data_IF_370322793332
#
_entry.id   IF_370322793332
#
_cell.length_a   1.000
_cell.length_b   1.000
_cell.length_c   1.000
_cell.angle_alpha   90.00
_cell.angle_beta   90.00
_cell.angle_gamma   90.00
#
_symmetry.space_group_name_H-M   'P 1'
#
loop_
_entity.id
_entity.type
_entity.pdbx_description
1 polymer ?
#
# COMPACT_ATOMS: atom_id res chain seq x y z
N UNK A 1 7.14 -4.47 -7.34
CA UNK A 1 6.40 -5.28 -6.07
C UNK A 1 6.44 -4.01 -4.87
N UNK A 2 4.84 -4.09 -4.36
CA UNK A 2 4.85 -3.02 -2.86
C UNK A 2 6.08 -3.35 -2.07
N UNK A 3 6.37 -4.64 -2.13
CA UNK A 3 6.96 -4.69 -0.77
C UNK A 3 8.65 -3.42 -0.03
N UNK A 4 8.82 -2.82 -1.12
CA UNK A 4 9.63 -1.30 -1.04
C UNK A 4 8.88 -0.65 -0.74
N UNK A 5 7.49 0.09 -1.22
CA UNK A 5 6.45 0.82 -0.14
C UNK A 5 6.61 0.19 1.32
N UNK A 6 6.59 -0.75 1.62
CA UNK A 6 6.34 -0.95 3.07
C UNK A 6 7.64 -1.10 3.49
N UNK A 7 8.58 -1.69 2.97
CA UNK A 7 9.95 -1.63 3.99
C UNK A 7 10.32 0.18 3.62
N UNK A 8 10.26 1.00 2.80
CA UNK A 8 11.03 2.40 2.93
C UNK A 8 10.05 3.32 4.02
N UNK A 9 8.68 3.01 3.49
CA UNK A 9 8.17 3.77 4.25
C UNK A 9 7.87 3.07 6.08
N UNK A 10 8.39 2.19 6.13
CA UNK A 10 8.51 1.42 7.61
C UNK A 10 9.69 2.72 8.31
N UNK A 11 10.61 3.31 7.57
CA UNK A 11 11.69 4.16 8.53
C UNK A 11 11.73 5.62 7.42
N UNK A 12 10.41 5.93 7.25
CA UNK A 12 9.90 7.45 6.64
C UNK A 12 10.58 7.37 5.18
N UNK A 13 10.99 7.05 4.45
CA UNK A 13 11.39 6.93 3.03
C UNK A 13 9.93 7.67 2.44
N UNK A 14 10.28 8.21 1.85
CA UNK A 14 8.69 9.13 0.87
C UNK A 14 8.86 8.71 -0.34
N UNK A 15 7.33 7.72 -0.17
CA UNK A 15 7.25 7.07 -1.88
C UNK A 15 6.49 7.73 -3.04
N UNK A 16 7.41 7.39 -4.08
CA UNK A 16 7.06 7.60 -5.31
C UNK A 16 6.00 6.85 -6.12
N UNK A 17 5.07 6.95 -6.18
CA UNK A 17 4.15 6.35 -7.34
C UNK A 17 3.75 7.27 -8.51
N UNK A 18 3.50 6.34 -9.22
CA UNK A 18 2.49 6.49 -10.61
C UNK A 18 0.93 6.50 -10.03
N UNK A 19 0.52 7.85 -10.59
CA UNK A 19 -1.11 8.15 -9.88
C UNK A 19 -2.05 7.39 -10.43
N UNK A 20 -2.10 6.70 -11.36
CA UNK A 20 -2.95 5.79 -11.90
C UNK A 20 -2.89 4.51 -11.50
N UNK A 21 -2.40 4.05 -10.49
CA UNK A 21 -2.44 2.33 -9.91
C UNK A 21 -2.69 2.90 -8.30
N UNK A 22 -3.23 1.53 -8.24
CA UNK A 22 -3.06 0.96 -6.91
C UNK A 22 -2.19 1.64 -5.83
N UNK A 23 -1.16 1.60 -5.88
CA UNK A 23 -0.16 2.07 -5.38
C UNK A 23 -0.36 3.79 -5.10
N UNK A 24 -0.85 4.29 -6.14
CA UNK A 24 -0.87 5.41 -6.35
C UNK A 24 -2.71 6.01 -5.53
N UNK A 25 -3.27 5.19 -5.84
CA UNK A 25 -4.27 5.27 -4.83
C UNK A 25 -4.00 5.36 -3.75
N UNK A 26 -3.45 3.85 -2.77
CA UNK A 26 -3.11 3.79 -1.83
C UNK A 26 -2.36 5.23 -0.95
N UNK A 27 -1.31 6.12 -1.54
CA UNK A 27 -1.26 6.92 -1.61
C UNK A 27 -1.92 7.88 -1.18
N UNK A 28 -2.59 8.72 -2.36
CA UNK A 28 -2.98 9.66 -2.20
C UNK A 28 -4.43 9.54 -1.19
N UNK A 29 -4.97 8.75 -0.84
CA UNK A 29 -6.23 8.61 0.32
C UNK A 29 -4.98 8.05 2.04
N UNK A 30 -3.96 8.37 1.65
CA UNK A 30 -3.19 8.44 2.94
C UNK A 30 -2.69 9.98 3.35
N UNK A 31 -2.74 10.59 1.67
CA UNK A 31 -2.35 12.02 2.24
C UNK A 31 -0.02 11.93 2.14
N UNK A 32 0.36 10.89 1.53
CA UNK A 32 1.68 10.56 1.56
C UNK A 32 2.26 10.40 0.38
N UNK A 33 3.64 10.66 0.29
CA UNK A 33 4.24 10.20 -1.23
C UNK A 33 4.31 11.56 -1.56
N UNK A 34 4.89 11.16 -3.30
CA UNK A 34 4.71 11.65 -4.70
C UNK A 34 3.80 10.95 -5.36
N UNK A 35 2.64 11.49 -6.04
CA UNK A 35 2.29 10.92 -7.23
C UNK A 35 2.99 11.72 -8.57
N UNK A 36 3.15 10.78 -9.67
CA UNK A 36 4.01 10.75 -11.04
C UNK A 36 2.68 11.14 -12.02
N UNK A 37 1.77 11.99 -12.82
CA UNK A 37 1.19 11.38 -13.66
C UNK A 37 1.67 10.57 -14.82
N UNK A 38 3.38 10.18 -15.27
CA UNK A 38 3.61 9.81 -16.19
C UNK A 38 4.97 8.84 -15.60
N UNK A 39 5.48 8.19 -16.13
CA UNK A 39 6.90 7.78 -15.97
C UNK A 39 7.78 7.96 -16.60
N UNK A 40 7.99 9.35 -17.17
CA UNK A 40 9.15 9.93 -18.04
C UNK A 40 10.05 11.06 -17.24
N UNK A 41 10.87 10.94 -17.87
CA UNK A 41 11.83 12.14 -17.38
C UNK A 41 11.51 13.02 -16.98
N UNK A 42 10.65 14.21 -17.99
CA UNK A 42 9.68 15.33 -17.55
C UNK A 42 9.13 15.18 -16.89
N UNK A 43 8.32 14.68 -16.86
CA UNK A 43 7.53 14.34 -15.30
C UNK A 43 7.79 14.30 -14.31
N UNK A 44 8.98 13.56 -14.00
CA UNK A 44 10.21 13.05 -12.80
C UNK A 44 10.63 14.44 -12.51
N UNK A 45 11.36 15.33 -13.22
CA UNK A 45 11.75 16.34 -13.45
C UNK A 45 11.06 17.25 -13.12
N UNK A 46 9.90 17.53 -13.32
CA UNK A 46 9.51 18.60 -13.25
C UNK A 46 8.40 18.54 -11.91
N UNK A 47 8.14 16.55 -11.16
CA UNK A 47 7.91 16.90 -10.08
C UNK A 47 8.47 17.32 -9.13
N UNK A 48 10.11 16.42 -9.12
CA UNK A 48 11.32 16.68 -7.86
C UNK A 48 11.92 17.84 -8.19
N UNK A 49 11.85 18.55 -9.27
CA UNK A 49 12.23 20.00 -9.77
C UNK A 49 11.80 21.28 -8.56
N UNK A 50 10.71 20.65 -7.88
CA UNK A 50 9.75 21.64 -7.14
C UNK A 50 9.98 21.15 -5.60
N UNK A 51 10.55 20.22 -5.43
CA UNK A 51 10.92 19.35 -4.29
C UNK A 51 11.89 20.33 -3.52
N UNK A 52 11.57 20.71 -2.45
CA UNK A 52 12.44 21.64 -1.29
C UNK A 52 12.58 20.59 -0.08
N UNK A 53 13.46 21.19 1.26
CA UNK A 53 13.66 20.45 2.18
C UNK A 53 12.64 20.66 3.22
N UNK A 54 11.32 22.00 3.18
CA UNK A 54 10.42 21.60 3.59
C UNK A 54 9.42 20.77 3.54
N UNK A 55 9.27 20.64 2.20
CA UNK A 55 8.55 19.99 1.47
C UNK A 55 8.85 19.01 1.47
N UNK A 56 9.94 17.88 1.48
CA UNK A 56 10.22 16.96 1.43
C UNK A 56 10.04 16.49 3.49
N UNK A 57 10.22 16.80 4.79
CA UNK A 57 10.63 17.03 5.72
C UNK A 57 8.72 16.98 6.29
N UNK A 58 8.02 17.54 5.35
CA UNK A 58 6.48 17.32 5.84
C UNK A 58 5.57 16.43 5.19
N UNK A 59 6.41 15.39 4.09
CA UNK A 59 6.26 14.27 3.19
C UNK A 59 6.28 13.11 4.29
N UNK A 60 8.01 13.37 4.54
CA UNK A 60 8.35 12.18 5.63
C UNK A 60 7.65 12.48 6.70
N UNK A 61 7.00 13.64 7.43
CA UNK A 61 6.49 13.65 8.91
C UNK A 61 5.34 13.33 8.46
N UNK A 62 4.48 12.90 7.47
CA UNK A 62 2.91 12.60 7.37
C UNK A 62 3.45 10.89 6.81
N UNK A 63 4.31 10.59 6.65
CA UNK A 63 4.85 9.00 6.36
C UNK A 63 5.17 8.90 7.52
N UNK A 64 5.72 8.72 8.79
CA UNK A 64 5.52 8.45 9.51
C UNK A 64 5.30 8.67 11.07
N UNK A 65 3.91 9.50 10.32
CA UNK A 65 3.24 9.60 11.50
C UNK A 65 1.67 8.56 11.22
N UNK A 66 2.35 7.63 10.27
CA UNK A 66 1.31 6.21 9.83
C UNK A 66 1.62 5.33 10.86
N UNK A 67 0.47 4.82 11.54
CA UNK A 67 0.74 3.18 12.37
C UNK A 67 1.61 2.28 11.97
N UNK A 68 2.65 2.24 11.96
CA UNK A 68 3.82 1.08 12.11
C UNK A 68 3.57 -0.04 11.21
N UNK A 69 1.81 -0.65 12.13
CA UNK A 69 1.57 -1.81 11.61
C UNK A 69 0.59 -1.96 10.15
N UNK A 70 0.94 -0.24 9.55
CA UNK A 70 0.38 0.06 8.29
C UNK A 70 1.76 -0.54 7.44
N UNK A 71 2.66 -0.71 7.69
CA UNK A 71 4.00 -0.64 7.12
C UNK A 71 4.91 -2.24 7.30
N UNK A 72 4.05 -3.04 8.19
CA UNK A 72 4.90 -4.41 9.26
C UNK A 72 3.71 -5.46 9.81
N UNK A 73 3.60 -6.69 9.38
CA UNK A 73 2.86 -7.23 9.95
C UNK A 73 3.91 -7.99 11.21
N UNK A 74 3.10 -8.42 11.94
CA UNK A 74 3.58 -9.24 13.09
C UNK A 74 3.14 -10.90 12.98
N UNK A 75 3.38 -11.74 14.14
CA UNK A 75 3.37 -13.04 14.61
C UNK A 75 1.91 -13.26 14.74
N UNK A 76 1.54 -12.25 15.16
CA UNK A 76 0.41 -12.32 15.85
C UNK A 76 -0.54 -12.39 14.89
N UNK A 77 -0.42 -11.17 13.82
CA UNK A 77 -0.95 -10.91 12.87
C UNK A 77 -0.87 -12.48 11.66
N UNK A 78 -0.25 -12.77 11.54
CA UNK A 78 0.20 -14.65 10.86
C UNK A 78 -0.64 -15.08 11.34
N UNK A 79 -0.88 -15.49 12.95
CA UNK A 79 -1.54 -16.37 13.47
C UNK A 79 -3.34 -16.12 13.18
N UNK A 80 -3.77 -14.66 13.54
CA UNK A 80 -5.17 -14.59 13.01
C UNK A 80 -5.74 -14.55 12.03
N UNK A 81 -4.70 -14.51 10.51
CA UNK A 81 -4.54 -14.66 9.45
C UNK A 81 -5.21 -16.09 9.16
N UNK A 82 -4.56 -17.11 9.93
CA UNK A 82 -4.63 -18.43 9.75
C UNK A 82 -5.50 -18.62 10.07
N UNK A 83 -6.58 -18.43 11.64
CA UNK A 83 -7.55 -18.89 12.28
C UNK A 83 -8.12 -18.49 11.54
N UNK A 84 -8.52 -17.52 10.76
CA UNK A 84 -9.69 -16.88 10.02
C UNK A 84 -10.15 -17.90 8.66
N UNK A 85 -9.28 -18.06 8.06
CA UNK A 85 -9.13 -18.82 7.31
C UNK A 85 -9.72 -20.43 7.34
N UNK A 86 -8.87 -21.17 8.66
CA UNK A 86 -9.43 -21.89 9.26
C UNK A 86 -10.66 -22.10 9.78
N UNK A 87 -11.41 -21.00 9.83
CA UNK A 87 -12.62 -20.78 10.28
C UNK A 87 -13.73 -21.00 8.89
N UNK A 88 -13.09 -20.42 7.50
CA UNK A 88 -13.79 -20.25 6.28
C UNK A 88 -13.81 -21.62 5.66
N UNK A 89 -12.88 -22.60 5.90
CA UNK A 89 -12.78 -23.97 5.24
C UNK A 89 -13.78 -24.49 5.78
N UNK A 90 -13.96 -24.38 7.31
CA UNK A 90 -15.12 -25.40 8.27
C UNK A 90 -16.35 -24.56 7.47
N UNK A 91 -16.95 -23.86 7.27
CA UNK A 91 -18.24 -23.63 6.69
C UNK A 91 -18.25 -24.48 4.96
N UNK A 92 -19.89 -25.38 5.69
CA UNK A 92 -20.41 -25.72 4.31
C UNK A 92 -19.64 -25.37 3.13
N UNK A 93 -19.50 -25.64 2.35
CA UNK A 93 -19.59 -24.90 1.22
C UNK A 93 -20.92 -25.07 0.04
N UNK A 94 -21.41 -23.68 0.46
CA UNK A 94 -22.88 -23.66 -0.78
C UNK A 94 -22.53 -23.72 -2.00
N UNK A 95 -21.00 -24.00 -2.55
CA UNK A 95 -20.40 -24.39 -3.81
C UNK A 95 -20.91 -25.11 -4.65
N UNK A 96 -22.08 -25.89 -4.08
CA UNK A 96 -22.09 -27.86 -4.08
C UNK A 96 -23.61 -28.09 -5.19
N UNK A 97 -24.06 -27.05 -5.32
CA UNK A 97 -25.79 -27.45 -5.80
C UNK A 97 -25.98 -26.27 -6.71
N UNK A 98 -25.34 -26.19 -7.95
CA UNK A 98 -25.75 -26.26 -8.87
C UNK A 98 -25.03 -26.75 -10.53
N UNK A 99 -25.42 -28.18 -10.26
CA UNK A 99 -25.19 -29.37 -11.52
C UNK A 99 -25.85 -30.45 -10.89
N UNK A 100 -27.01 -30.41 -11.55
CA UNK A 100 -27.99 -31.68 -11.46
C UNK A 100 -29.26 -31.43 -11.74
N UNK A 101 -29.31 -30.53 -13.00
CA UNK A 101 -30.69 -30.69 -13.68
C UNK A 101 -30.09 -30.69 -15.33
N UNK A 102 -30.09 -31.37 -15.93
CA UNK A 102 -29.86 -31.32 -17.74
C UNK A 102 -30.41 -32.74 -18.08
#
# INVERSE_FOLDING_TARGET
>A
LPNRLYEGCRFGAVPISMADTETGRFLKQRDIGVLLPEATPESVGAVLGRMDQVRYRDLKSRVLARNPRTWSYDRSDCAAFVEKLSGLATMPSNFATTEAAA
#
